data_IF_601604790609
#
_entry.id   IF_601604790609
#
_cell.length_a   1.000
_cell.length_b   1.000
_cell.length_c   1.000
_cell.angle_alpha   90.00
_cell.angle_beta   90.00
_cell.angle_gamma   90.00
#
_symmetry.space_group_name_H-M   'P 1'
#
loop_
_entity.id
_entity.type
_entity.pdbx_description
1 polymer ?
#
# COMPACT_ATOMS: atom_id res chain seq x y z
N UNK A 1 -21.28 -5.76 2.55
CA UNK A 1 -20.49 -6.95 3.40
C UNK A 1 -19.10 -6.52 2.42
N UNK A 2 -17.92 -6.35 2.92
CA UNK A 2 -17.13 -6.34 2.37
C UNK A 2 -15.98 -7.53 2.38
N UNK A 3 -15.68 -7.84 1.36
CA UNK A 3 -14.27 -9.06 1.47
C UNK A 3 -13.19 -8.74 0.62
N UNK A 4 -12.25 -9.65 1.06
CA UNK A 4 -10.96 -10.17 -0.07
C UNK A 4 -11.09 -11.58 0.37
N UNK A 5 -10.60 -11.97 -0.81
CA UNK A 5 -10.16 -13.21 -0.62
C UNK A 5 -8.62 -13.67 -2.00
N UNK A 6 -8.39 -13.98 -1.56
CA UNK A 6 -7.27 -14.92 -1.99
C UNK A 6 -7.09 -16.44 -1.99
N UNK A 7 -6.71 -17.30 -2.90
CA UNK A 7 -6.41 -18.38 -3.52
C UNK A 7 -5.42 -18.78 -3.99
N UNK A 8 -4.47 -19.79 -3.30
CA UNK A 8 -3.25 -19.64 -4.07
C UNK A 8 -2.32 -18.89 -4.46
N UNK A 9 -2.53 -17.70 -4.26
CA UNK A 9 -1.87 -16.19 -5.32
C UNK A 9 0.02 -16.03 -5.25
N UNK A 10 0.22 -16.38 -6.19
CA UNK A 10 1.58 -16.30 -6.42
C UNK A 10 1.68 -15.02 -7.77
N UNK A 11 2.44 -13.91 -7.55
CA UNK A 11 3.18 -12.79 -8.67
C UNK A 11 4.53 -13.09 -8.90
N UNK A 12 4.60 -13.20 -9.69
CA UNK A 12 5.62 -13.37 -10.38
C UNK A 12 6.39 -11.96 -11.31
N UNK A 13 7.43 -11.45 -11.45
CA UNK A 13 8.02 -10.58 -12.60
C UNK A 13 9.00 -10.81 -13.05
N UNK A 14 8.57 -11.55 -14.92
CA UNK A 14 9.73 -11.51 -15.80
C UNK A 14 10.77 -10.30 -16.08
N UNK A 15 12.20 -10.59 -15.88
CA UNK A 15 12.79 -10.24 -16.30
C UNK A 15 13.29 -10.50 -18.03
N UNK A 16 13.40 -9.91 -18.62
CA UNK A 16 13.97 -9.96 -19.58
C UNK A 16 15.19 -9.45 -20.32
N UNK A 17 16.35 -10.67 -20.92
CA UNK A 17 17.28 -9.72 -21.34
C UNK A 17 18.79 -9.60 -20.39
N UNK A 18 18.42 -10.11 -19.07
CA UNK A 18 19.53 -10.33 -17.82
C UNK A 18 20.62 -11.40 -18.89
N UNK A 19 21.46 -10.56 -19.04
CA UNK A 19 22.95 -11.11 -19.67
C UNK A 19 23.49 -12.22 -18.59
N UNK A 20 23.25 -13.19 -19.18
CA UNK A 20 23.26 -14.36 -18.56
C UNK A 20 24.21 -15.09 -18.03
N UNK A 21 25.92 -14.38 -17.96
CA UNK A 21 26.82 -14.61 -18.05
C UNK A 21 27.34 -14.88 -16.50
N UNK A 22 26.74 -14.01 -15.45
CA UNK A 22 27.42 -13.55 -14.14
C UNK A 22 26.79 -15.25 -13.26
N UNK A 23 28.51 -15.28 -12.69
CA UNK A 23 28.18 -16.01 -11.57
C UNK A 23 27.76 -15.64 -10.73
N UNK A 24 27.37 -14.66 -10.46
CA UNK A 24 27.02 -13.60 -8.86
C UNK A 24 25.69 -13.95 -9.32
N UNK A 25 24.62 -14.11 -10.45
CA UNK A 25 23.04 -14.35 -10.34
C UNK A 25 23.11 -15.85 -9.84
N UNK A 26 24.00 -17.01 -9.83
CA UNK A 26 23.75 -18.05 -8.70
C UNK A 26 24.00 -17.83 -7.28
N UNK A 27 24.75 -16.79 -6.87
CA UNK A 27 24.81 -16.60 -5.50
C UNK A 27 24.06 -15.36 -4.99
N UNK A 28 23.21 -14.87 -5.47
CA UNK A 28 22.30 -14.38 -5.90
C UNK A 28 20.62 -14.47 -5.37
N UNK A 29 20.90 -15.81 -5.98
CA UNK A 29 19.74 -17.08 -5.54
C UNK A 29 19.40 -17.43 -4.25
N UNK A 30 20.90 -17.67 -4.20
CA UNK A 30 20.81 -18.19 -2.71
C UNK A 30 20.94 -17.30 -1.62
N UNK A 31 21.62 -16.21 -1.63
CA UNK A 31 21.39 -15.24 -1.10
C UNK A 31 19.96 -14.40 -0.65
N UNK A 32 19.31 -14.57 -1.64
CA UNK A 32 17.78 -13.94 -2.06
C UNK A 32 16.51 -14.85 -1.25
N UNK A 33 16.75 -16.32 -1.31
CA UNK A 33 15.60 -17.18 -0.32
C UNK A 33 14.96 -17.82 -1.55
N UNK A 34 15.98 -17.88 -2.86
CA UNK A 34 14.82 -18.59 -3.83
C UNK A 34 14.19 -17.52 -4.69
N UNK A 35 14.03 -16.33 -4.25
CA UNK A 35 13.17 -15.63 -4.81
C UNK A 35 13.47 -15.42 -6.82
N UNK A 36 14.93 -15.74 -6.50
CA UNK A 36 15.22 -15.28 -8.21
C UNK A 36 15.27 -16.50 -8.88
N UNK A 37 14.67 -17.00 -10.17
CA UNK A 37 14.55 -18.14 -10.51
C UNK A 37 14.40 -17.77 -11.77
N UNK A 38 15.27 -19.25 -12.66
CA UNK A 38 15.84 -18.88 -14.09
C UNK A 38 14.92 -19.58 -14.84
N UNK A 39 14.23 -19.22 -15.59
CA UNK A 39 13.74 -20.04 -16.53
C UNK A 39 13.97 -20.73 -17.52
N UNK A 40 15.10 -19.94 -17.96
CA UNK A 40 15.46 -20.12 -19.45
C UNK A 40 17.29 -19.37 -19.48
N UNK A 41 17.93 -19.10 -20.32
CA UNK A 41 19.10 -18.53 -20.51
C UNK A 41 18.89 -17.52 -20.79
N UNK A 42 17.29 -16.29 -20.95
CA UNK A 42 16.85 -15.32 -21.30
C UNK A 42 16.27 -14.85 -20.64
N UNK A 43 15.67 -15.47 -19.48
CA UNK A 43 14.39 -15.14 -18.52
C UNK A 43 14.56 -15.53 -17.26
N UNK A 44 14.79 -14.36 -16.36
CA UNK A 44 15.12 -14.45 -14.90
C UNK A 44 13.69 -14.22 -14.24
N UNK A 45 13.21 -14.91 -13.39
CA UNK A 45 11.56 -14.06 -12.64
C UNK A 45 12.14 -14.30 -11.34
N UNK A 46 11.44 -13.30 -10.81
CA UNK A 46 11.57 -12.60 -9.45
C UNK A 46 10.17 -12.83 -8.72
N UNK A 47 9.93 -13.85 -8.14
CA UNK A 47 8.69 -14.41 -7.10
C UNK A 47 8.65 -12.64 -5.85
N UNK A 48 7.71 -12.55 -6.14
CA UNK A 48 7.32 -11.55 -5.73
C UNK A 48 5.99 -11.99 -4.21
N UNK A 49 5.44 -13.28 -4.86
CA UNK A 49 4.61 -13.56 -3.88
C UNK A 49 4.36 -14.92 -4.23
N UNK A 50 4.19 -16.06 -3.56
CA UNK A 50 4.35 -17.42 -3.74
C UNK A 50 3.00 -18.86 -3.29
N UNK A 51 1.73 -18.82 -3.95
CA UNK A 51 1.14 -19.80 -3.06
C UNK A 51 0.19 -18.97 -1.41
N UNK A 52 -0.07 -18.09 -1.64
CA UNK A 52 -0.59 -16.75 -0.58
C UNK A 52 -2.26 -16.96 -0.82
N UNK A 53 -2.93 -17.77 0.57
CA UNK A 53 -3.89 -18.20 0.73
C UNK A 53 -4.71 -17.25 2.03
N UNK A 54 -5.73 -16.36 1.97
CA UNK A 54 -6.27 -15.81 2.77
C UNK A 54 -7.88 -15.18 2.60
N UNK A 55 -8.55 -14.70 3.97
CA UNK A 55 -9.76 -14.16 3.84
C UNK A 55 -9.62 -13.02 4.67
N UNK A 56 -9.90 -11.71 4.28
CA UNK A 56 -10.79 -10.97 4.79
C UNK A 56 -11.82 -10.18 4.53
N UNK A 57 -12.69 -10.45 6.17
CA UNK A 57 -14.22 -9.62 6.37
C UNK A 57 -14.41 -8.37 7.21
N UNK A 58 -15.47 -7.63 7.09
CA UNK A 58 -15.82 -6.65 7.80
C UNK A 58 -15.31 -6.94 8.98
N UNK A 59 -14.50 -5.66 10.21
CA UNK A 59 -13.85 -6.04 11.56
C UNK A 59 -12.57 -6.39 11.33
N UNK A 60 -11.90 -6.94 10.04
CA UNK A 60 -10.28 -7.61 10.11
C UNK A 60 -9.46 -6.45 10.18
N UNK A 61 -8.76 -5.97 10.89
CA UNK A 61 -7.81 -5.36 11.36
C UNK A 61 -6.42 -5.83 10.88
N UNK A 62 -5.26 -5.95 10.09
CA UNK A 62 -4.85 -6.88 9.57
C UNK A 62 -3.08 -5.62 9.55
N UNK A 63 -2.42 -6.42 10.39
CA UNK A 63 -0.93 -5.57 10.69
C UNK A 63 -0.39 -6.86 9.27
N UNK A 64 0.58 -5.76 8.43
CA UNK A 64 1.22 -6.84 7.84
C UNK A 64 2.97 -6.73 8.00
N UNK A 65 3.71 -7.90 8.23
CA UNK A 65 4.73 -7.72 8.72
C UNK A 65 5.96 -8.25 7.49
N UNK A 66 7.31 -8.55 8.11
CA UNK A 66 8.22 -9.14 7.36
C UNK A 66 9.22 -8.44 7.01
N UNK A 67 11.06 -8.66 6.65
CA UNK A 67 11.61 -8.16 6.30
C UNK A 67 11.62 -7.46 5.03
N UNK A 68 12.70 -6.12 4.65
CA UNK A 68 12.71 -5.88 3.01
C UNK A 68 12.80 -6.85 2.60
N UNK A 69 11.97 -6.92 1.07
CA UNK A 69 12.03 -7.93 0.28
C UNK A 69 10.98 -9.09 0.69
N UNK A 70 10.26 -9.23 1.58
CA UNK A 70 9.42 -10.34 2.02
C UNK A 70 8.38 -10.46 1.45
N UNK A 71 7.89 -9.24 0.35
CA UNK A 71 6.48 -9.30 -0.23
C UNK A 71 5.89 -8.71 -0.01
N UNK A 72 5.74 -7.47 1.25
CA UNK A 72 4.71 -6.97 1.14
C UNK A 72 4.15 -6.06 0.59
N UNK A 73 4.68 -5.15 -0.20
CA UNK A 73 4.42 -4.19 -1.11
C UNK A 73 3.81 -4.96 -2.54
N UNK A 74 4.04 -5.92 -2.88
CA UNK A 74 3.53 -6.92 -3.58
C UNK A 74 2.24 -7.48 -2.79
N UNK A 75 2.03 -7.98 -2.23
CA UNK A 75 1.07 -8.09 -1.53
C UNK A 75 -0.54 -6.50 -1.35
N UNK A 76 0.31 -6.04 -0.87
CA UNK A 76 -0.35 -4.68 -0.86
C UNK A 76 -1.06 -4.32 -2.33
N UNK A 77 -0.12 -4.40 -3.17
CA UNK A 77 -1.02 -4.15 -4.48
C UNK A 77 -1.80 -4.58 -5.18
N UNK A 78 -1.20 -6.60 -4.61
CA UNK A 78 -2.45 -7.33 -5.47
C UNK A 78 -3.85 -6.99 -4.43
N UNK A 79 -3.87 -6.68 -2.84
CA UNK A 79 -5.09 -6.48 -2.19
C UNK A 79 -5.80 -4.94 -2.64
N UNK A 80 -4.76 -4.13 -3.51
CA UNK A 80 -5.29 -2.93 -3.97
C UNK A 80 -5.75 -3.36 -5.05
N UNK A 81 -5.99 -4.47 -6.36
CA UNK A 81 -6.03 -4.51 -7.65
C UNK A 81 -5.36 -4.05 -8.43
N UNK A 82 -4.16 -3.42 -8.07
CA UNK A 82 -3.36 -2.81 -8.68
C UNK A 82 -2.46 -3.76 -9.19
N UNK A 83 -2.03 -5.40 -8.81
CA UNK A 83 -1.27 -6.60 -9.46
C UNK A 83 -2.27 -7.53 -9.57
N UNK A 84 -2.73 -7.63 -10.72
CA UNK A 84 -3.69 -9.00 -11.13
C UNK A 84 -2.52 -10.13 -10.73
N UNK A 85 -2.74 -11.32 -9.97
CA UNK A 85 -1.68 -12.58 -9.92
C UNK A 85 -1.47 -12.95 -11.12
N UNK A 86 -0.17 -13.73 -11.01
CA UNK A 86 0.39 -14.43 -12.22
C UNK A 86 -0.53 -15.74 -12.03
N UNK A 87 -0.58 -16.46 -10.80
CA UNK A 87 -1.37 -17.70 -10.51
C UNK A 87 -2.52 -17.65 -9.26
N UNK A 88 -3.24 -18.24 -9.49
CA UNK A 88 -4.42 -18.61 -8.58
C UNK A 88 -5.56 -17.06 -8.76
N UNK A 89 -6.21 -16.66 -8.02
CA UNK A 89 -7.04 -16.06 -7.65
C UNK A 89 -7.30 -15.12 -6.58
N UNK A 90 -7.41 -13.38 -6.96
CA UNK A 90 -7.79 -12.77 -6.03
C UNK A 90 -9.12 -12.18 -6.38
N UNK A 91 -9.99 -12.21 -4.74
CA UNK A 91 -11.34 -11.60 -5.10
C UNK A 91 -11.57 -10.45 -4.48
N UNK A 92 -12.01 -9.07 -4.69
CA UNK A 92 -12.05 -7.96 -3.64
C UNK A 92 -13.41 -6.89 -3.88
N UNK A 93 -13.89 -6.96 -3.22
CA UNK A 93 -15.91 -6.84 -2.64
C UNK A 93 -15.62 -5.21 -2.11
N UNK A 94 -16.23 -3.85 -2.26
CA UNK A 94 -16.17 -3.11 -1.58
C UNK A 94 -15.09 -1.88 -2.04
N UNK A 95 -15.42 -0.54 -1.82
CA UNK A 95 -14.50 0.26 -2.00
C UNK A 95 -13.94 0.45 -1.14
N UNK A 96 -12.06 0.36 -2.14
CA UNK A 96 -11.04 -0.02 -1.86
C UNK A 96 -10.32 1.38 -2.31
N UNK A 97 -9.57 2.12 -1.47
CA UNK A 97 -8.49 2.89 -1.10
C UNK A 97 -7.10 2.80 -0.62
N UNK A 98 -5.70 2.90 -1.45
CA UNK A 98 -4.55 2.43 -1.29
C UNK A 98 -4.14 4.22 -1.18
N UNK A 99 -3.03 4.08 0.28
CA UNK A 99 -2.27 4.94 0.59
C UNK A 99 -1.11 4.52 0.38
N UNK A 100 -0.76 3.47 -0.47
CA UNK A 100 0.80 2.49 -0.63
C UNK A 100 1.56 4.02 -1.65
N UNK A 101 1.39 4.41 -2.50
CA UNK A 101 1.48 5.42 -3.09
C UNK A 101 0.90 6.88 -3.93
N UNK A 102 0.78 7.39 -2.67
CA UNK A 102 -0.22 8.50 -2.52
C UNK A 102 0.26 9.98 -3.50
N UNK A 103 0.96 9.21 -4.44
CA UNK A 103 1.37 10.85 -5.18
C UNK A 103 0.51 10.13 -6.72
N UNK A 104 0.37 8.61 -6.88
CA UNK A 104 0.05 8.00 -8.11
C UNK A 104 -1.29 8.44 -8.61
N UNK A 105 -0.84 8.73 -9.91
CA UNK A 105 -2.16 9.68 -10.62
C UNK A 105 -2.56 11.34 -10.70
N UNK A 106 -1.12 11.95 -9.93
CA UNK A 106 -0.95 13.29 -10.16
C UNK A 106 -0.18 13.61 -11.66
N UNK A 107 -0.76 14.60 -12.16
CA UNK A 107 -0.25 15.37 -13.47
C UNK A 107 0.94 16.15 -12.81
N UNK A 108 2.15 16.13 -13.09
CA UNK A 108 3.14 17.29 -12.97
C UNK A 108 3.17 18.48 -13.56
N UNK A 109 2.60 18.05 -14.73
CA UNK A 109 2.19 19.70 -15.64
C UNK A 109 0.79 20.21 -15.33
N UNK A 110 -0.53 19.76 -14.68
CA UNK A 110 -1.45 20.08 -14.49
C UNK A 110 -1.36 21.48 -13.14
N UNK A 111 -2.16 21.81 -12.67
CA UNK A 111 -2.32 22.64 -11.58
C UNK A 111 -2.81 22.03 -10.76
N UNK A 112 -2.60 22.53 -9.16
CA UNK A 112 -2.96 22.37 -8.18
C UNK A 112 -4.47 21.29 -7.89
N UNK A 113 -5.42 22.46 -8.75
CA UNK A 113 -7.10 22.27 -8.69
C UNK A 113 -7.34 20.80 -9.57
N UNK A 114 -6.69 21.06 -10.92
CA UNK A 114 -6.71 20.33 -11.98
C UNK A 114 -6.49 18.79 -11.39
N UNK A 115 -5.06 18.68 -10.38
CA UNK A 115 -4.99 17.18 -9.68
C UNK A 115 -6.04 16.78 -9.06
N UNK A 116 -6.42 17.69 -7.87
CA UNK A 116 -7.88 17.84 -7.08
C UNK A 116 -8.73 16.47 -7.99
N UNK A 117 -8.92 17.21 -9.40
CA UNK A 117 -10.32 16.59 -9.84
C UNK A 117 -10.08 15.57 -10.46
N UNK A 118 -8.39 14.78 -11.34
CA UNK A 118 -8.47 14.31 -11.83
C UNK A 118 -7.95 13.01 -10.88
N UNK A 119 -7.22 13.16 -9.37
CA UNK A 119 -7.11 11.97 -9.05
C UNK A 119 -8.76 11.76 -7.84
N UNK A 120 -9.49 12.64 -7.82
CA UNK A 120 -10.57 12.33 -7.51
C UNK A 120 -11.52 11.64 -8.31
N UNK A 121 -11.38 11.59 -9.60
CA UNK A 121 -12.11 10.88 -10.42
C UNK A 121 -11.21 9.90 -10.61
N UNK A 122 -9.73 9.46 -10.60
CA UNK A 122 -9.13 8.05 -10.59
C UNK A 122 -9.51 7.47 -9.14
N UNK A 123 -10.07 7.66 -7.96
CA UNK A 123 -10.76 7.14 -6.99
C UNK A 123 -11.99 6.62 -7.18
N UNK A 124 -12.68 7.03 -8.17
CA UNK A 124 -13.69 6.88 -8.41
C UNK A 124 -14.96 7.26 -7.54
N UNK A 125 -14.77 8.61 -7.56
CA UNK A 125 -15.68 9.76 -7.52
C UNK A 125 -16.54 10.42 -8.45
N UNK A 126 -17.51 10.77 -8.32
CA UNK A 126 -18.32 11.05 -9.55
C UNK A 126 -18.20 12.55 -9.41
N UNK A 127 -18.43 13.15 -10.98
CA UNK A 127 -18.34 15.14 -10.86
C UNK A 127 -19.23 15.87 -9.90
N UNK A 128 -20.28 14.94 -9.34
CA UNK A 128 -20.96 16.08 -8.81
C UNK A 128 -20.06 15.85 -7.04
N UNK A 129 -20.09 14.36 -7.11
CA UNK A 129 -18.96 14.94 -5.46
C UNK A 129 -17.42 15.52 -5.68
N UNK A 130 -17.17 15.09 -6.39
CA UNK A 130 -15.96 16.43 -6.64
C UNK A 130 -16.21 17.53 -6.54
N UNK A 131 -17.22 17.96 -6.95
CA UNK A 131 -17.70 19.42 -6.91
C UNK A 131 -18.04 19.70 -5.63
N UNK A 132 -18.61 19.06 -4.97
CA UNK A 132 -19.06 19.16 -3.42
C UNK A 132 -17.93 18.86 -2.50
N UNK A 133 -17.08 18.48 -3.03
CA UNK A 133 -15.54 18.15 -1.56
C UNK A 133 -14.63 18.96 -2.32
N UNK A 134 -14.80 19.40 -3.56
CA UNK A 134 -13.57 20.30 -4.03
C UNK A 134 -12.97 21.47 -2.48
N UNK A 135 -13.46 22.24 -2.29
CA UNK A 135 -13.61 23.54 -1.41
C UNK A 135 -12.64 22.82 -0.13
N UNK A 136 -13.01 21.96 0.13
CA UNK A 136 -12.78 21.45 1.64
C UNK A 136 -11.50 20.48 1.28
N UNK A 137 -11.35 19.69 0.19
CA UNK A 137 -10.22 18.86 -0.10
C UNK A 137 -9.08 20.03 -0.13
N UNK A 138 -8.96 21.60 -1.37
CA UNK A 138 -8.47 22.32 -1.28
C UNK A 138 -7.78 22.95 -0.17
N UNK A 139 -8.58 23.25 0.91
CA UNK A 139 -8.46 23.93 2.61
C UNK A 139 -8.04 23.14 3.18
N UNK A 140 -8.13 21.85 3.55
CA UNK A 140 -7.44 20.54 4.03
C UNK A 140 -5.83 20.62 3.49
N UNK A 141 -5.54 20.72 2.29
CA UNK A 141 -4.42 21.02 1.50
C UNK A 141 -3.47 22.01 2.23
N UNK A 142 -3.80 23.20 2.40
CA UNK A 142 -3.25 24.56 3.03
C UNK A 142 -2.31 25.27 1.82
N UNK A 143 -2.95 25.30 1.05
CA UNK A 143 -2.16 25.62 -0.50
C UNK A 143 -2.39 27.12 -0.64
N UNK A 144 -3.85 27.05 -0.52
CA UNK A 144 -4.08 28.20 -0.87
C UNK A 144 -4.18 28.98 -2.34
N UNK A 145 -3.33 29.76 -3.14
CA UNK A 145 -2.99 30.48 -4.06
C UNK A 145 -2.41 29.88 -4.92
N UNK A 146 -1.31 28.93 -4.32
CA UNK A 146 -0.29 27.55 -5.11
C UNK A 146 -1.35 26.68 -5.58
N UNK A 147 -2.76 26.91 -5.49
CA UNK A 147 -3.33 25.07 -6.29
C UNK A 147 -3.99 26.02 -7.39
N UNK A 148 -3.56 26.89 -8.10
CA UNK A 148 -3.66 27.52 -9.45
C UNK A 148 -2.05 27.33 -10.25
N UNK A 149 -1.18 27.23 -9.26
CA UNK A 149 0.26 26.99 -10.06
C UNK A 149 0.34 25.37 -10.14
N UNK A 150 1.22 24.70 -11.74
CA UNK A 150 1.67 23.57 -12.31
C UNK A 150 2.50 23.08 -10.55
N UNK A 151 1.88 21.49 -10.46
CA UNK A 151 2.29 20.72 -9.53
C UNK A 151 4.14 20.22 -9.42
N UNK A 152 4.46 20.62 -10.66
CA UNK A 152 5.96 20.32 -11.18
C UNK A 152 6.92 21.70 -9.72
N UNK A 153 6.58 22.34 -9.56
CA UNK A 153 6.63 23.66 -8.93
C UNK A 153 6.46 23.69 -7.47
N UNK A 154 5.81 22.76 -6.69
CA UNK A 154 5.51 22.07 -5.72
C UNK A 154 6.98 21.58 -4.47
N UNK A 155 6.88 22.38 -3.59
CA UNK A 155 7.75 21.48 -2.43
C UNK A 155 7.43 20.19 -2.69
N UNK A 156 8.25 19.35 -1.70
CA UNK A 156 7.73 18.24 -1.65
C UNK A 156 6.85 17.63 -0.53
N UNK A 157 6.74 18.75 0.17
CA UNK A 157 5.48 19.09 1.57
C UNK A 157 4.37 19.33 1.23
N UNK A 158 4.12 20.16 0.03
CA UNK A 158 3.33 20.46 -0.99
C UNK A 158 2.49 19.48 -1.90
N UNK A 159 3.32 18.97 -1.79
CA UNK A 159 2.71 18.06 -3.01
C UNK A 159 2.29 16.53 -2.00
N UNK A 160 3.34 16.62 -0.93
CA UNK A 160 2.66 15.67 -0.07
C UNK A 160 1.19 16.05 0.59
N UNK A 161 0.65 17.60 0.83
CA UNK A 161 0.28 17.88 1.34
C UNK A 161 -1.48 17.77 0.25
N UNK A 162 -1.22 18.00 -1.08
CA UNK A 162 -2.32 17.83 -2.18
C UNK A 162 -2.80 16.71 -2.01
N UNK A 163 -1.77 15.83 -2.26
CA UNK A 163 -1.84 14.01 -2.43
C UNK A 163 -2.29 13.18 -1.12
N UNK A 164 -2.27 13.91 0.00
CA UNK A 164 -2.86 13.34 1.08
C UNK A 164 -4.60 13.71 1.53
N UNK A 165 -4.66 15.14 1.08
CA UNK A 165 -5.84 15.72 1.07
C UNK A 165 -6.31 14.99 0.18
N UNK A 166 -6.31 15.24 -0.86
CA UNK A 166 -7.21 14.31 -1.98
C UNK A 166 -7.26 12.73 -1.96
N UNK A 167 -6.16 11.96 -1.58
CA UNK A 167 -6.50 10.92 -1.02
C UNK A 167 -7.57 10.27 0.14
N UNK A 168 -7.53 10.87 1.12
CA UNK A 168 -8.25 11.20 2.42
C UNK A 168 -9.85 11.67 2.14
N UNK A 169 -10.37 12.06 1.18
CA UNK A 169 -11.58 12.79 0.79
C UNK A 169 -12.65 11.74 0.66
N UNK A 170 -12.28 10.40 0.42
CA UNK A 170 -12.90 9.73 0.15
C UNK A 170 -13.45 8.87 1.73
N UNK A 171 -14.49 7.94 1.89
CA UNK A 171 -14.65 7.25 2.80
C UNK A 171 -14.39 5.42 2.17
N UNK A 172 -13.68 4.66 2.31
CA UNK A 172 -13.35 3.54 1.63
C UNK A 172 -14.38 2.38 2.78
N UNK A 173 -14.38 1.40 2.43
CA UNK A 173 -14.76 0.24 3.03
C UNK A 173 -13.47 -0.32 3.43
N UNK A 174 -12.24 -0.53 2.41
CA UNK A 174 -11.59 -1.34 2.60
C UNK A 174 -9.81 -0.09 2.62
N UNK A 175 -9.17 0.12 3.50
CA UNK A 175 -7.86 0.92 3.68
C UNK A 175 -6.94 -0.19 3.36
N UNK A 176 -6.29 0.31 2.40
CA UNK A 176 -4.95 -0.33 2.47
C UNK A 176 -3.77 0.56 2.62
N UNK A 177 -2.71 0.40 3.83
CA UNK A 177 -1.88 1.58 4.04
C UNK A 177 -0.31 0.89 3.82
N UNK A 178 1.07 1.58 3.71
CA UNK A 178 2.51 0.91 3.19
C UNK A 178 2.85 2.11 4.32
N UNK A 179 3.08 2.01 5.89
CA UNK A 179 3.61 2.70 6.62
C UNK A 179 2.15 3.68 6.95
N UNK A 180 2.56 4.32 8.63
CA UNK A 180 1.84 5.55 9.07
C UNK A 180 2.34 6.44 8.33
N UNK A 181 2.01 7.37 7.71
CA UNK A 181 1.99 8.65 6.86
C UNK A 181 2.91 9.57 7.85
N UNK A 182 3.84 9.75 7.93
CA UNK A 182 4.81 11.20 8.66
C UNK A 182 4.34 11.94 7.79
N UNK A 183 4.20 13.07 7.72
CA UNK A 183 3.73 14.63 7.26
C UNK A 183 4.73 15.31 7.94
N UNK A 184 5.33 16.43 6.76
CA UNK A 184 6.64 17.54 6.89
C UNK A 184 6.44 18.47 8.03
N UNK A 185 5.57 18.91 8.11
CA UNK A 185 5.21 20.53 8.84
C UNK A 185 4.61 19.84 10.52
N UNK A 186 4.28 20.40 10.99
CA UNK A 186 3.84 20.07 12.70
C UNK A 186 2.50 20.43 12.89
N UNK A 187 1.68 21.59 11.81
CA UNK A 187 0.66 21.55 12.22
C UNK A 187 -0.31 21.03 11.16
N UNK A 188 0.54 21.21 10.02
CA UNK A 188 -0.32 19.75 8.86
C UNK A 188 0.02 18.80 9.34
N UNK A 189 0.93 17.81 10.01
CA UNK A 189 0.84 16.42 10.69
C UNK A 189 -0.42 16.26 12.17
N UNK A 190 -0.23 17.47 12.96
CA UNK A 190 -1.82 16.80 13.26
C UNK A 190 -2.70 16.97 13.13
N UNK A 191 -3.00 17.68 12.08
CA UNK A 191 -4.68 17.72 11.26
C UNK A 191 -4.66 16.39 10.26
N UNK A 192 -3.55 15.90 9.60
CA UNK A 192 -3.50 14.59 9.11
C UNK A 192 -3.59 13.63 10.12
N UNK A 193 -2.82 13.42 10.81
CA UNK A 193 -2.88 12.81 12.27
C UNK A 193 -4.58 12.15 12.66
N UNK A 194 -5.25 13.60 12.45
CA UNK A 194 -6.67 13.66 13.29
C UNK A 194 -7.49 12.79 11.99
N UNK A 195 -7.36 12.98 10.70
CA UNK A 195 -8.03 12.59 9.48
C UNK A 195 -7.67 11.13 9.28
N UNK A 196 -6.62 10.83 9.56
CA UNK A 196 -6.48 9.25 9.89
C UNK A 196 -7.06 8.35 10.71
N UNK A 197 -6.96 8.77 11.41
CA UNK A 197 -7.75 8.08 12.46
C UNK A 197 -8.86 8.27 12.71
N UNK A 198 -9.82 9.03 11.72
CA UNK A 198 -11.35 9.13 11.67
C UNK A 198 -11.17 8.40 10.27
N UNK A 199 -10.28 8.13 9.58
CA UNK A 199 -10.18 7.44 8.58
C UNK A 199 -10.42 5.71 8.53
N UNK A 200 -9.20 5.54 9.74
CA UNK A 200 -9.17 4.37 10.24
C UNK A 200 -10.45 3.56 10.70
N UNK A 201 -11.15 4.74 11.81
CA UNK A 201 -12.28 4.44 12.66
C UNK A 201 -13.39 4.07 11.80
N UNK A 202 -13.36 4.82 10.59
CA UNK A 202 -14.94 4.41 9.65
C UNK A 202 -14.68 2.74 8.86
N UNK A 203 -13.48 2.57 8.49
CA UNK A 203 -13.28 1.49 7.70
C UNK A 203 -13.56 0.45 7.95
N UNK A 204 -14.27 -0.93 6.75
CA UNK A 204 -14.45 -1.75 7.06
C UNK A 204 -13.22 -2.38 7.49
N UNK A 205 -12.46 -3.02 6.85
CA UNK A 205 -11.09 -3.64 6.51
C UNK A 205 -10.16 -2.74 6.51
N UNK A 206 -8.92 -2.64 7.44
CA UNK A 206 -8.19 -2.18 7.23
C UNK A 206 -6.44 -3.19 6.66
N UNK A 207 -5.96 -2.67 6.31
CA UNK A 207 -4.33 -3.57 5.81
C UNK A 207 -3.09 -2.41 6.06
N UNK A 208 -2.57 -2.69 6.92
CA UNK A 208 -1.78 -2.04 7.46
C UNK A 208 -0.10 -2.72 7.70
N UNK A 209 0.43 -2.08 6.85
CA UNK A 209 1.70 -2.79 6.57
C UNK A 209 2.93 -1.93 7.38
N UNK A 210 3.63 -2.09 8.30
CA UNK A 210 4.36 -1.43 9.12
C UNK A 210 5.36 -2.23 10.29
N UNK A 211 6.92 -1.28 10.09
CA UNK A 211 7.64 -1.71 11.30
C UNK A 211 7.34 -1.73 12.72
N UNK A 212 6.66 -0.71 13.21
CA UNK A 212 6.02 -0.13 14.27
C UNK A 212 4.93 -1.17 14.98
N UNK A 213 5.99 -2.17 15.77
CA UNK A 213 5.23 -2.87 17.35
C UNK A 213 4.16 -2.11 17.94
N UNK A 214 4.40 -1.18 18.22
CA UNK A 214 3.39 -0.38 18.63
C UNK A 214 2.41 0.02 18.29
N UNK A 215 2.62 0.31 16.70
CA UNK A 215 1.42 0.87 15.82
C UNK A 215 0.72 -0.21 15.47
N UNK A 216 1.21 -1.50 15.04
CA UNK A 216 0.51 -2.98 14.88
C UNK A 216 -0.67 -3.29 16.28
N UNK A 217 -0.07 -3.13 17.30
CA UNK A 217 -0.92 -3.42 18.57
C UNK A 217 -2.14 -2.72 19.11
N UNK A 218 -1.90 -1.63 18.39
CA UNK A 218 -2.86 -0.36 18.87
C UNK A 218 -3.90 -0.52 17.64
N UNK A 219 -3.20 -0.86 16.30
CA UNK A 219 -4.86 -0.55 15.05
C UNK A 219 -4.87 -1.99 14.83
N UNK A 220 -4.43 -3.28 14.76
CA UNK A 220 -4.52 -4.05 14.41
C UNK A 220 -4.94 -5.12 15.16
N UNK A 221 -6.18 -6.50 14.85
CA UNK A 221 -6.35 -7.53 15.69
C UNK A 221 -5.70 -8.51 15.38
N UNK A 222 -5.67 -8.76 13.79
CA UNK A 222 -5.15 -9.80 13.23
C UNK A 222 -3.09 -9.57 12.38
N UNK A 223 -2.51 -10.31 12.68
CA UNK A 223 -1.00 -10.21 12.25
C UNK A 223 -0.96 -10.93 10.93
N UNK A 224 -0.50 -10.80 9.69
CA UNK A 224 0.32 -11.47 8.40
C UNK A 224 1.85 -11.37 8.24
N UNK A 225 2.48 -12.83 8.90
CA UNK A 225 4.24 -12.65 8.90
C UNK A 225 4.34 -13.01 7.43
N UNK A 226 5.04 -12.05 6.40
CA UNK A 226 5.06 -12.26 5.49
C UNK A 226 6.66 -12.46 5.18
N UNK A 227 7.27 -14.14 4.65
CA UNK A 227 9.05 -14.37 4.70
C UNK A 227 8.98 -14.94 3.29
N UNK A 228 10.19 -14.20 2.49
CA UNK A 228 9.90 -14.82 1.20
C UNK A 228 9.21 -14.70 0.11
N UNK A 229 7.99 -14.13 0.56
CA UNK A 229 6.87 -14.48 -0.70
C UNK A 229 5.77 -15.13 -0.24
N UNK A 230 6.28 -16.17 1.26
CA UNK A 230 5.22 -17.08 1.87
C UNK A 230 4.54 -16.40 3.29
N UNK A 231 3.30 -16.60 3.40
CA UNK A 231 2.72 -16.60 4.43
C UNK A 231 3.28 -17.27 5.49
N UNK A 232 4.16 -16.73 6.31
CA UNK A 232 4.97 -17.80 7.58
C UNK A 232 3.44 -18.57 8.55
N UNK A 233 3.15 -16.71 8.71
CA UNK A 233 2.12 -16.74 10.14
C UNK A 233 0.99 -15.88 10.12
N UNK A 234 -0.10 -16.46 10.17
CA UNK A 234 -1.55 -15.60 10.19
C UNK A 234 -1.89 -15.93 11.73
N UNK A 235 -2.47 -15.14 12.40
CA UNK A 235 -3.02 -15.31 13.62
C UNK A 235 -3.21 -13.53 14.81
N UNK A 236 -3.72 -14.00 15.98
CA UNK A 236 -3.82 -12.62 16.75
C UNK A 236 -2.52 -11.55 16.55
N UNK A 237 -2.63 -10.56 16.56
CA UNK A 237 -1.36 -9.90 16.69
C UNK A 237 -0.61 -10.06 17.54
N UNK A 238 -0.91 -9.81 19.04
CA UNK A 238 0.04 -10.33 20.31
C UNK A 238 0.93 -11.46 19.97
N UNK A 239 0.82 -12.71 19.14
CA UNK A 239 0.95 -13.96 19.31
C UNK A 239 2.30 -13.74 18.06
N UNK A 240 1.68 -13.18 16.93
CA UNK A 240 2.60 -13.03 15.63
C UNK A 240 3.57 -12.40 15.82
N UNK A 241 3.05 -11.21 16.67
CA UNK A 241 4.89 -10.06 17.18
C UNK A 241 5.30 -10.43 18.28
N UNK A 242 4.76 -11.21 18.68
CA UNK A 242 5.60 -11.88 19.76
C UNK A 242 6.56 -12.87 19.22
N UNK A 243 6.48 -13.83 18.50
CA UNK A 243 7.02 -14.59 17.37
C UNK A 243 8.07 -14.28 16.49
N UNK A 244 7.25 -12.95 15.58
CA UNK A 244 9.00 -12.16 14.59
C UNK A 244 9.45 -11.56 15.75
N UNK A 245 9.04 -10.70 17.06
CA UNK A 245 10.49 -9.99 17.38
C UNK A 245 11.28 -10.51 18.60
N UNK A 246 10.80 -11.63 18.84
CA UNK A 246 11.64 -12.92 19.59
C UNK A 246 12.50 -13.51 18.84
N UNK A 247 12.10 -13.63 17.57
CA UNK A 247 13.33 -14.64 17.02
C UNK A 247 13.91 -13.26 15.82
N UNK A 248 14.21 -12.02 16.08
CA UNK A 248 14.96 -10.78 15.86
C UNK A 248 15.99 -11.16 16.80
N UNK A 249 16.04 -11.44 17.51
CA UNK A 249 16.80 -11.38 18.89
C UNK A 249 18.03 -12.32 19.17
N UNK A 250 17.82 -13.45 17.85
CA UNK A 250 18.35 -14.52 18.34
C UNK A 250 19.57 -14.60 16.70
#
# INVERSE_FOLDING_TARGET
>A
MSLIKLDNVSVEFPIYNSSSRSLKNRVLSIATGGKIERKTDRLVVIRGLEGVSMTLKDGDRIGLIGHNGSGKTTLLRVLSGIYTPTQGAAFIDGTCVSLINIQLGIDPDATGRENIRLRSAMMGMLPKEIDEKFDAIAEFSGLGDFLDMPFRTYSSGMQLRLAFATSTSVRPEILIMDEWLSTGDEDFKERANKRMHELVGSTKILVLASHSRELLMKNCNRVLWLEHGHLKMDGPTQEVLSAYFGNAQK
#
